data_IF_091453885722
#
_entry.id   IF_091453885722
#
_cell.length_a   1.000
_cell.length_b   1.000
_cell.length_c   1.000
_cell.angle_alpha   90.00
_cell.angle_beta   90.00
_cell.angle_gamma   90.00
#
_symmetry.space_group_name_H-M   'P 1'
#
loop_
_entity.id
_entity.type
_entity.pdbx_description
1 polymer ?
#
# COMPACT_ATOMS: atom_id res chain seq x y z
N UNK A 1 -9.73 -17.44 -18.17
CA UNK A 1 -10.66 -16.72 -17.14
C UNK A 1 -10.28 -15.40 -16.73
N UNK A 2 -10.77 -14.06 -17.85
CA UNK A 2 -10.80 -12.82 -17.73
C UNK A 2 -9.06 -12.09 -17.50
N UNK A 3 -8.55 -12.60 -18.07
CA UNK A 3 -7.70 -11.06 -18.50
C UNK A 3 -7.91 -9.67 -18.60
N UNK A 4 -8.15 -8.92 -17.39
CA UNK A 4 -9.11 -7.77 -17.45
C UNK A 4 -8.43 -7.10 -17.54
N UNK A 5 -7.53 -6.24 -18.32
CA UNK A 5 -6.70 -4.95 -18.76
C UNK A 5 -5.59 -4.99 -18.20
N UNK A 6 -4.14 -5.58 -18.96
CA UNK A 6 -3.58 -5.24 -19.24
C UNK A 6 -2.70 -4.66 -19.67
N UNK A 7 -3.01 -2.88 -19.59
CA UNK A 7 -2.46 -1.67 -20.27
C UNK A 7 -1.05 -1.64 -19.58
N UNK A 8 0.16 -2.19 -20.32
CA UNK A 8 1.38 -1.54 -19.55
C UNK A 8 1.45 -1.08 -18.66
N UNK A 9 1.03 -1.57 -17.50
CA UNK A 9 1.09 -0.89 -16.02
C UNK A 9 2.33 -1.15 -15.60
N UNK A 10 2.94 -0.13 -14.73
CA UNK A 10 4.31 -0.30 -13.92
C UNK A 10 4.09 -1.57 -13.04
N UNK A 11 5.08 -2.13 -12.84
CA UNK A 11 4.78 -3.24 -12.45
C UNK A 11 5.21 -2.89 -10.83
N UNK A 12 5.42 -4.21 -9.84
CA UNK A 12 6.17 -3.96 -8.42
C UNK A 12 7.56 -3.80 -8.62
N UNK A 13 7.78 -4.76 -9.41
CA UNK A 13 9.86 -4.81 -9.69
C UNK A 13 9.97 -3.67 -10.24
N UNK A 14 8.98 -3.01 -11.24
CA UNK A 14 9.64 -1.64 -12.05
C UNK A 14 9.52 -0.46 -10.93
N UNK A 15 8.69 -0.34 -10.04
CA UNK A 15 9.37 0.36 -9.03
C UNK A 15 10.10 0.12 -7.65
N UNK A 16 9.88 -1.09 -7.59
CA UNK A 16 11.15 -1.52 -6.42
C UNK A 16 12.83 -0.98 -7.26
N UNK A 17 12.85 -1.23 -8.24
CA UNK A 17 14.52 -0.54 -8.95
C UNK A 17 14.43 1.07 -9.12
N UNK A 18 13.42 1.54 -8.72
CA UNK A 18 14.18 3.06 -7.99
C UNK A 18 13.92 3.14 -6.34
N UNK A 19 13.58 1.89 -5.80
CA UNK A 19 13.87 2.64 -4.27
C UNK A 19 15.15 2.75 -3.82
N UNK A 20 15.64 3.35 -2.58
CA UNK A 20 16.72 2.61 -1.90
C UNK A 20 16.58 1.44 -1.23
N UNK A 21 17.45 0.64 -1.04
CA UNK A 21 17.94 -0.89 -0.90
C UNK A 21 17.46 -0.71 0.99
N UNK A 22 17.54 -0.26 1.66
CA UNK A 22 17.29 0.35 3.29
C UNK A 22 15.54 0.41 3.11
N UNK A 23 14.65 0.66 2.24
CA UNK A 23 13.32 0.83 2.69
C UNK A 23 12.77 -0.34 1.79
N UNK A 24 13.33 -1.31 0.54
CA UNK A 24 12.67 -2.62 -0.30
C UNK A 24 12.21 -3.37 1.01
N UNK A 25 13.12 -3.93 2.21
CA UNK A 25 11.95 -4.83 2.89
C UNK A 25 10.85 -4.41 3.45
N UNK A 26 10.65 -3.28 4.04
CA UNK A 26 9.89 -2.53 4.33
C UNK A 26 8.31 -2.25 3.65
N UNK A 27 8.44 -2.15 2.23
CA UNK A 27 7.71 -2.19 1.39
C UNK A 27 7.24 -3.59 0.70
N UNK A 28 8.05 -4.34 0.89
CA UNK A 28 7.84 -6.06 0.62
C UNK A 28 6.69 -6.57 1.48
N UNK A 29 7.06 -6.32 2.68
CA UNK A 29 6.20 -6.80 4.36
C UNK A 29 5.06 -5.80 4.08
N UNK A 30 4.70 -4.55 4.09
CA UNK A 30 4.04 -3.82 3.64
C UNK A 30 3.00 -4.34 2.69
N UNK A 31 3.45 -4.48 1.76
CA UNK A 31 3.09 -5.38 0.24
C UNK A 31 2.27 -6.83 0.86
N UNK A 32 3.01 -7.63 1.18
CA UNK A 32 2.89 -8.98 1.28
C UNK A 32 1.43 -8.93 2.35
N UNK A 33 1.37 -7.73 3.47
CA UNK A 33 0.22 -7.51 4.43
C UNK A 33 -0.73 -7.26 3.80
N UNK A 34 -0.76 -6.07 2.69
CA UNK A 34 -2.12 -5.83 2.43
C UNK A 34 -2.47 -6.52 1.38
N UNK A 35 -1.77 -7.79 0.80
CA UNK A 35 -2.20 -8.94 -0.07
C UNK A 35 -3.15 -9.86 1.25
N UNK A 36 -2.40 -10.06 2.28
CA UNK A 36 -3.09 -10.83 3.44
C UNK A 36 -4.29 -11.08 3.36
N UNK A 37 -4.94 -9.59 3.65
CA UNK A 37 -5.78 -8.83 3.77
C UNK A 37 -7.27 -9.67 3.05
N UNK A 38 -6.99 -9.90 2.24
CA UNK A 38 -8.36 -10.61 1.73
C UNK A 38 -8.02 -11.02 0.07
N UNK A 39 -8.63 -11.83 -0.76
CA UNK A 39 -8.89 -11.77 -2.05
C UNK A 39 -8.65 -10.80 -3.43
N UNK A 40 -9.86 -9.63 -2.34
CA UNK A 40 -10.25 -8.16 -3.37
C UNK A 40 -9.40 -7.36 -3.07
N UNK A 41 -7.78 -7.28 -2.53
CA UNK A 41 -7.45 -6.29 -2.37
C UNK A 41 -6.96 -6.39 -3.62
N UNK A 42 -6.58 -5.00 -4.48
CA UNK A 42 -6.20 -4.63 -5.90
C UNK A 42 -4.70 -3.48 -5.65
N UNK A 43 -3.24 -4.04 -6.23
CA UNK A 43 -2.30 -3.09 -5.88
C UNK A 43 -2.15 -2.34 -7.41
N UNK A 44 -2.44 -1.12 -7.32
CA UNK A 44 -1.86 0.12 -7.91
C UNK A 44 -0.51 0.84 -7.96
N UNK A 45 0.13 -0.10 -8.65
CA UNK A 45 1.60 0.45 -9.11
C UNK A 45 1.62 1.84 -9.44
N UNK A 46 2.06 2.83 -9.11
CA UNK A 46 2.45 4.50 -9.47
C UNK A 46 4.05 4.40 -9.76
N UNK A 47 4.08 6.43 -10.28
CA UNK A 47 5.44 6.13 -10.65
C UNK A 47 5.98 6.26 -9.30
N UNK A 48 5.96 7.14 -7.97
CA UNK A 48 6.32 7.34 -6.94
C UNK A 48 5.41 6.75 -5.54
N UNK A 49 4.67 5.74 -6.30
CA UNK A 49 3.58 5.39 -4.62
C UNK A 49 3.05 3.72 -5.37
N UNK A 50 3.12 2.87 -4.54
CA UNK A 50 1.82 2.32 -4.54
C UNK A 50 0.50 2.21 -3.36
N UNK A 51 -0.65 2.13 -4.10
CA UNK A 51 -1.90 2.42 -3.46
C UNK A 51 -2.71 1.21 -3.65
N UNK A 52 -3.22 0.31 -2.39
CA UNK A 52 -4.04 -0.59 -1.90
C UNK A 52 -5.08 0.16 -1.77
N UNK A 53 -6.15 -0.66 -2.62
CA UNK A 53 -7.46 -0.78 -2.91
C UNK A 53 -8.51 -1.65 -2.47
N UNK A 54 -9.47 -1.98 -1.59
CA UNK A 54 -10.76 -2.84 -1.91
C UNK A 54 -11.59 -3.02 -2.86
N UNK A 55 -11.96 -4.14 -3.93
CA UNK A 55 -12.26 -4.09 -4.44
C UNK A 55 -12.29 -3.61 -5.87
N UNK A 56 -12.88 -3.58 -7.00
CA UNK A 56 -13.00 -2.91 -8.66
C UNK A 56 -13.64 -1.34 -8.68
N UNK A 57 -14.11 -0.70 -7.24
CA UNK A 57 -14.61 0.20 -7.08
C UNK A 57 -13.17 1.61 -6.61
N UNK A 58 -12.38 0.82 -6.44
CA UNK A 58 -10.67 1.60 -6.20
C UNK A 58 -10.90 2.20 -5.12
N UNK A 59 -11.59 1.64 -4.45
CA UNK A 59 -11.71 2.48 -2.86
C UNK A 59 -10.45 2.11 -2.38
N UNK A 60 -9.32 3.15 -2.06
CA UNK A 60 -7.72 3.40 -1.43
C UNK A 60 -8.33 2.86 -0.04
N UNK A 61 -7.29 2.18 0.54
CA UNK A 61 -7.38 2.31 1.99
C UNK A 61 -5.82 2.29 2.33
N UNK A 62 -4.66 2.15 1.57
CA UNK A 62 -3.39 2.39 1.55
C UNK A 62 -2.90 2.97 1.05
N UNK A 63 -1.94 4.42 0.94
CA UNK A 63 -1.16 4.77 -0.16
C UNK A 63 0.17 4.71 0.61
N UNK A 64 1.53 4.05 -0.05
CA UNK A 64 2.76 3.93 0.74
C UNK A 64 3.14 4.81 -0.27
N UNK A 65 4.05 5.74 -0.22
CA UNK A 65 5.62 6.42 -0.95
C UNK A 65 6.47 5.98 -0.47
N UNK A 66 7.79 5.94 -1.04
CA UNK A 66 8.98 5.63 -0.61
C UNK A 66 9.61 7.36 -0.22
N UNK A 67 10.25 7.14 1.33
CA UNK A 67 11.38 8.17 1.36
C UNK A 67 12.80 8.26 1.07
N UNK A 68 13.90 8.78 1.30
CA UNK A 68 15.37 8.48 1.23
C UNK A 68 16.18 7.49 2.17
N UNK A 69 15.23 7.41 3.55
CA UNK A 69 15.31 6.81 4.83
C UNK A 69 14.14 6.39 5.68
N UNK A 70 12.74 6.19 5.20
CA UNK A 70 11.80 6.06 5.73
C UNK A 70 10.60 5.12 4.61
N UNK A 71 9.57 4.76 5.25
CA UNK A 71 8.21 4.60 4.44
C UNK A 71 6.73 6.20 4.90
N UNK A 72 6.69 6.49 3.78
CA UNK A 72 4.82 7.07 4.16
C UNK A 72 3.88 6.23 3.65
N UNK A 73 2.94 6.18 5.07
CA UNK A 73 1.79 5.13 5.14
C UNK A 73 0.61 6.10 4.71
N UNK A 74 0.01 6.40 4.30
CA UNK A 74 -1.44 7.29 4.15
C UNK A 74 -2.65 6.44 4.08
N UNK A 75 -3.32 6.61 5.61
CA UNK A 75 -4.30 5.38 5.61
C UNK A 75 -5.32 6.09 5.55
N UNK A 76 -6.14 5.27 4.87
CA UNK A 76 -7.78 5.77 4.85
C UNK A 76 -9.00 4.74 5.43
N UNK A 77 -9.16 5.22 6.12
CA UNK A 77 -10.58 4.71 6.87
C UNK A 77 -11.75 4.47 6.07
N UNK A 78 -12.52 5.82 5.98
CA UNK A 78 -12.92 6.26 5.55
C UNK A 78 -13.18 7.97 4.60
N UNK A 79 -14.28 7.93 3.43
CA UNK A 79 -13.88 8.89 2.92
C UNK A 79 -14.43 10.34 3.50
N UNK A 80 -15.06 10.70 4.35
CA UNK A 80 -15.09 11.68 5.11
C UNK A 80 -14.60 11.59 5.99
N UNK A 81 -13.79 10.81 6.70
CA UNK A 81 -12.05 11.16 7.59
C UNK A 81 -11.21 11.57 7.24
N UNK A 82 -10.08 12.51 7.88
CA UNK A 82 -8.91 12.49 7.95
C UNK A 82 -8.29 11.33 7.43
N UNK A 83 -7.24 11.82 6.25
CA UNK A 83 -6.21 10.50 6.18
C UNK A 83 -5.32 10.65 7.29
N UNK A 84 -5.23 8.99 7.72
CA UNK A 84 -4.22 9.66 8.89
C UNK A 84 -2.43 9.02 8.41
N UNK A 85 -1.54 9.90 8.23
CA UNK A 85 -0.11 9.81 7.79
C UNK A 85 0.41 9.04 8.98
N UNK A 86 1.44 8.08 8.19
CA UNK A 86 2.47 7.60 9.24
C UNK A 86 3.99 7.42 8.94
N UNK A 87 5.01 7.45 9.49
CA UNK A 87 6.05 7.70 8.81
C UNK A 87 6.92 6.28 9.79
N UNK A 88 7.13 5.56 8.84
CA UNK A 88 7.92 4.01 9.16
C UNK A 88 9.59 3.92 9.01
N UNK A 89 10.25 4.21 9.92
CA UNK A 89 11.58 3.75 9.34
C UNK A 89 12.01 2.24 9.10
N UNK A 90 13.37 2.16 8.14
CA UNK A 90 13.88 0.66 8.55
C UNK A 90 13.78 0.15 10.02
N UNK A 91 13.32 -1.21 10.41
CA UNK A 91 13.82 -1.99 11.76
C UNK A 91 12.48 -1.14 12.96
N UNK A 92 11.77 -0.26 12.37
CA UNK A 92 10.66 -0.44 13.60
C UNK A 92 9.63 -1.05 13.37
N UNK A 93 8.60 -1.09 14.68
CA UNK A 93 7.55 -1.98 14.70
C UNK A 93 6.06 -1.81 13.75
N UNK A 94 5.92 -2.54 12.75
CA UNK A 94 4.64 -2.08 11.95
C UNK A 94 3.47 -2.51 12.73
N UNK A 95 3.56 -3.29 14.17
CA UNK A 95 2.32 -3.22 14.56
C UNK A 95 0.90 -2.41 14.64
N UNK A 96 1.19 -0.85 15.04
CA UNK A 96 0.08 -0.26 15.69
C UNK A 96 0.10 -0.35 13.85
N UNK A 97 0.86 0.12 12.56
CA UNK A 97 0.22 0.91 11.15
C UNK A 97 -0.63 -0.93 10.71
N UNK A 98 0.30 -1.95 10.86
CA UNK A 98 -0.31 -2.96 10.26
C UNK A 98 -2.53 -3.11 10.93
N UNK A 99 -2.70 -2.82 12.20
CA UNK A 99 -4.07 -2.84 12.75
C UNK A 99 -4.31 -1.78 12.65
N UNK A 100 -4.03 -0.37 11.91
CA UNK A 100 -4.37 0.98 11.28
C UNK A 100 -4.73 0.34 9.87
N UNK A 101 -4.13 -0.52 9.33
CA UNK A 101 -4.48 -0.97 7.70
C UNK A 101 -5.35 -1.56 7.85
N UNK A 102 -5.97 -2.69 8.69
CA UNK A 102 -6.18 -3.67 8.71
C UNK A 102 -7.80 -2.85 9.11
N UNK A 103 -7.86 -2.18 9.74
CA UNK A 103 -9.13 -1.55 10.39
C UNK A 103 -9.72 -0.29 8.97
N UNK A 104 -8.54 0.29 8.38
CA UNK A 104 -9.15 1.03 7.09
C UNK A 104 -9.62 -0.03 6.22
N UNK A 105 -9.12 -1.08 5.73
CA UNK A 105 -9.49 -2.12 4.45
C UNK A 105 -11.12 -2.35 5.26
N UNK A 106 -11.01 -2.99 6.18
CA UNK A 106 -12.53 -3.48 7.14
C UNK A 106 -13.81 -2.55 6.56
N UNK A 107 -13.60 -1.05 6.99
CA UNK A 107 -14.48 -0.09 7.19
C UNK A 107 -14.27 0.76 5.81
N UNK A 108 -13.50 0.38 4.84
CA UNK A 108 -13.66 1.71 3.10
C UNK A 108 -14.54 0.77 2.82
N UNK A 109 -15.58 1.45 2.29
CA UNK A 109 -16.78 1.01 1.66
C UNK A 109 -17.36 1.56 0.33
#
# INVERSE_FOLDING_TARGET
MDDLISGQGRTYDDFQRQLANAVKPLFDELRDYCFSLGKNVIEDVRMHRIVFCKSMTFRYFADIEPQRDSVIIKIRRDRKEPIKEIKVKPNESLDEVMKLIFDAYTNIH
#
